data_IF_330676259600
#
_entry.id   IF_330676259600
#
_cell.length_a   1.000
_cell.length_b   1.000
_cell.length_c   1.000
_cell.angle_alpha   90.00
_cell.angle_beta   90.00
_cell.angle_gamma   90.00
#
_symmetry.space_group_name_H-M   'P 1'
#
loop_
_entity.id
_entity.type
_entity.pdbx_description
1 polymer ?
#
# COMPACT_ATOMS: atom_id res chain seq x y z
N UNK A 1 27.31 48.13 39.61
CA UNK A 1 26.82 46.39 38.94
C UNK A 1 27.66 45.87 40.51
N UNK A 2 27.01 44.95 41.53
CA UNK A 2 27.31 44.57 42.51
C UNK A 2 28.08 42.82 42.42
N UNK A 3 28.54 43.05 42.85
CA UNK A 3 29.27 41.37 43.11
C UNK A 3 28.42 40.29 43.36
N UNK A 4 27.36 40.52 44.24
CA UNK A 4 26.42 39.71 44.50
C UNK A 4 25.54 39.46 43.47
N UNK A 5 24.74 40.49 42.59
CA UNK A 5 24.32 39.93 41.25
C UNK A 5 25.16 39.45 40.33
N UNK A 6 26.32 39.10 40.18
CA UNK A 6 27.18 38.57 39.72
C UNK A 6 27.15 37.15 39.53
N UNK A 7 26.98 37.04 40.63
CA UNK A 7 27.14 35.68 41.51
C UNK A 7 25.86 34.74 40.95
N UNK A 8 24.72 35.44 41.34
CA UNK A 8 23.26 34.94 41.09
C UNK A 8 22.77 34.67 39.57
N UNK A 9 23.86 35.73 39.00
CA UNK A 9 23.46 35.26 37.32
C UNK A 9 24.35 34.15 36.60
N UNK A 10 25.17 33.82 36.86
CA UNK A 10 26.45 33.01 37.08
C UNK A 10 25.27 31.06 37.19
N UNK A 11 24.99 30.87 38.56
CA UNK A 11 24.21 29.89 38.41
C UNK A 11 22.55 29.98 37.88
N UNK A 12 22.44 30.76 36.93
CA UNK A 12 21.07 30.32 36.22
C UNK A 12 21.47 30.13 34.49
N UNK A 13 23.38 29.79 34.55
CA UNK A 13 23.25 29.50 33.27
C UNK A 13 23.95 28.05 33.00
N UNK A 14 23.56 27.86 34.65
CA UNK A 14 24.19 25.74 34.47
C UNK A 14 23.21 25.17 34.44
N UNK A 15 22.50 24.48 33.08
CA UNK A 15 21.50 23.26 33.28
C UNK A 15 20.90 23.58 31.88
N UNK A 16 20.82 23.89 30.70
CA UNK A 16 20.40 22.95 29.33
C UNK A 16 21.33 21.84 29.27
N UNK A 17 20.99 21.01 29.56
CA UNK A 17 20.94 19.66 29.66
C UNK A 17 20.73 19.28 28.27
N UNK A 18 21.31 18.77 27.58
CA UNK A 18 21.13 18.04 25.93
C UNK A 18 19.80 17.59 26.35
N UNK A 19 18.62 17.43 25.74
CA UNK A 19 17.36 16.41 25.59
C UNK A 19 17.69 15.37 25.72
N UNK A 20 17.02 14.42 26.58
CA UNK A 20 17.65 12.90 26.51
C UNK A 20 16.75 12.37 25.39
N UNK A 21 17.23 11.71 24.72
CA UNK A 21 17.04 10.85 23.59
C UNK A 21 16.23 10.05 24.31
N UNK A 22 15.07 10.09 23.95
CA UNK A 22 14.00 9.36 24.06
C UNK A 22 14.35 8.11 24.30
N UNK A 23 13.73 7.73 25.99
CA UNK A 23 14.55 6.25 26.16
C UNK A 23 13.14 5.50 25.14
N UNK A 24 13.87 4.48 24.92
CA UNK A 24 12.86 3.00 24.10
C UNK A 24 12.38 2.43 25.38
N UNK A 25 11.02 2.20 25.48
CA UNK A 25 10.77 2.04 26.10
C UNK A 25 11.33 0.48 26.15
N UNK A 26 10.83 -0.12 27.33
CA UNK A 26 11.57 -1.37 27.65
C UNK A 26 11.06 -2.53 26.54
N UNK A 27 11.58 -2.85 25.71
CA UNK A 27 10.64 -4.19 24.81
C UNK A 27 9.69 -5.24 26.18
N UNK A 28 8.57 -5.32 26.04
CA UNK A 28 8.14 -6.10 26.76
C UNK A 28 8.40 -7.75 26.32
N UNK A 29 9.15 -8.30 27.73
CA UNK A 29 9.37 -9.43 27.57
C UNK A 29 8.55 -10.27 27.57
N UNK A 30 8.16 -10.80 26.56
CA UNK A 30 7.25 -12.25 26.44
C UNK A 30 7.50 -13.48 27.15
N UNK A 31 6.80 -13.53 28.23
CA UNK A 31 6.45 -14.54 29.18
C UNK A 31 6.12 -15.66 29.00
N UNK A 32 4.97 -15.98 28.02
CA UNK A 32 4.39 -17.32 27.40
C UNK A 32 3.90 -16.88 25.85
N UNK A 33 4.01 -18.01 25.00
CA UNK A 33 3.63 -18.29 23.80
C UNK A 33 2.43 -19.10 23.73
N UNK A 34 1.46 -18.96 22.86
CA UNK A 34 0.45 -20.09 23.64
C UNK A 34 0.70 -20.78 21.66
N UNK A 35 0.48 -22.06 21.81
CA UNK A 35 0.41 -22.47 19.92
C UNK A 35 -0.97 -23.19 20.17
N UNK A 36 -1.90 -23.09 19.31
CA UNK A 36 -2.89 -23.33 18.76
C UNK A 36 -2.60 -24.45 17.50
N UNK A 37 -3.43 -25.49 17.78
CA UNK A 37 -3.52 -27.00 16.85
C UNK A 37 -4.18 -26.05 15.08
N UNK A 38 -3.85 -27.03 14.44
CA UNK A 38 -3.88 -26.22 13.05
C UNK A 38 -5.75 -26.67 12.91
N UNK A 39 -6.17 -27.68 13.21
CA UNK A 39 -7.62 -27.93 13.60
C UNK A 39 -8.45 -27.07 14.15
N UNK A 40 -7.85 -26.15 15.06
CA UNK A 40 -8.64 -25.34 15.85
C UNK A 40 -8.46 -24.42 15.78
N UNK A 41 -8.50 -23.93 14.46
CA UNK A 41 -8.15 -22.29 13.65
C UNK A 41 -9.34 -22.52 13.13
N UNK A 42 -10.27 -21.38 13.27
CA UNK A 42 -11.32 -21.27 12.85
C UNK A 42 -11.26 -19.88 11.97
N UNK A 43 -11.61 -20.64 10.13
CA UNK A 43 -11.56 -19.38 9.49
C UNK A 43 -12.65 -19.21 8.91
N UNK A 44 -12.85 -17.57 8.82
CA UNK A 44 -14.20 -16.90 7.70
C UNK A 44 -14.48 -17.29 6.16
N UNK A 45 -15.68 -18.15 6.42
CA UNK A 45 -16.03 -18.13 4.91
C UNK A 45 -15.55 -18.24 3.72
N UNK A 46 -15.93 -16.78 3.76
CA UNK A 46 -15.88 -15.83 3.41
C UNK A 46 -14.68 -15.68 2.74
N UNK A 47 -13.79 -15.83 3.13
CA UNK A 47 -12.30 -15.66 2.14
C UNK A 47 -11.97 -17.07 1.26
N UNK A 48 -12.93 -18.61 1.48
CA UNK A 48 -12.98 -19.05 0.25
C UNK A 48 -13.56 -19.14 -0.84
N UNK A 49 -14.20 -17.60 -0.89
CA UNK A 49 -14.98 -17.21 -1.86
C UNK A 49 -14.63 -16.52 -3.04
N UNK A 50 -14.14 -16.99 -3.85
CA UNK A 50 -13.56 -16.27 -5.41
C UNK A 50 -14.38 -15.23 -5.56
N UNK A 51 -13.51 -14.14 -5.78
CA UNK A 51 -14.15 -12.69 -6.59
C UNK A 51 -14.11 -13.22 -8.34
N UNK A 52 -15.02 -13.26 -8.91
CA UNK A 52 -14.72 -13.69 -9.73
C UNK A 52 -15.29 -12.65 -11.10
N UNK A 53 -14.79 -12.62 -12.42
CA UNK A 53 -15.03 -11.34 -13.71
C UNK A 53 -15.58 -11.88 -14.43
N UNK A 54 -16.10 -13.12 -14.20
CA UNK A 54 -17.30 -13.66 -15.24
C UNK A 54 -16.31 -13.76 -16.82
N UNK A 55 -15.43 -14.02 -16.45
CA UNK A 55 -15.17 -14.20 -17.97
C UNK A 55 -14.09 -15.08 -18.14
N UNK A 56 -13.19 -15.80 -19.33
CA UNK A 56 -12.27 -16.87 -19.19
C UNK A 56 -11.30 -16.95 -17.75
N UNK A 57 -10.72 -15.18 -18.08
CA UNK A 57 -9.30 -15.27 -16.94
C UNK A 57 -9.79 -15.95 -15.45
N UNK A 58 -10.90 -16.13 -15.20
CA UNK A 58 -11.01 -16.66 -14.03
C UNK A 58 -10.13 -18.02 -14.24
N UNK A 59 -10.27 -18.49 -14.67
CA UNK A 59 -10.09 -20.35 -15.21
C UNK A 59 -8.31 -20.21 -14.65
N UNK A 60 -7.59 -18.99 -15.17
CA UNK A 60 -6.09 -18.58 -15.04
C UNK A 60 -5.93 -18.45 -13.77
N UNK A 61 -6.97 -17.55 -13.34
CA UNK A 61 -6.83 -17.01 -11.57
C UNK A 61 -6.27 -18.01 -10.63
N UNK A 62 -7.15 -19.16 -10.74
CA UNK A 62 -7.35 -20.09 -9.80
C UNK A 62 -8.28 -20.97 -10.34
N UNK A 63 -7.63 -22.57 -9.81
CA UNK A 63 -8.69 -23.81 -10.06
C UNK A 63 -10.08 -23.55 -9.83
N UNK A 64 -10.68 -22.38 -8.72
CA UNK A 64 -11.66 -22.84 -8.59
C UNK A 64 -12.39 -20.96 -9.05
N UNK A 65 -11.44 -20.81 -9.92
CA UNK A 65 -12.01 -19.66 -10.70
C UNK A 65 -12.06 -18.32 -10.24
N UNK A 66 -11.61 -17.20 -10.58
CA UNK A 66 -11.16 -16.18 -9.81
C UNK A 66 -10.57 -15.85 -8.65
N UNK A 67 -10.47 -14.75 -8.59
CA UNK A 67 -9.15 -14.29 -7.13
C UNK A 67 -10.03 -14.72 -5.70
N UNK A 68 -8.97 -15.48 -4.53
CA UNK A 68 -9.52 -14.93 -3.52
C UNK A 68 -9.09 -13.98 -2.52
N UNK A 69 -10.44 -13.33 -1.50
CA UNK A 69 -9.45 -12.57 -0.51
C UNK A 69 -8.46 -13.08 -0.15
N UNK A 70 -7.56 -11.54 0.27
CA UNK A 70 -5.95 -11.65 1.39
C UNK A 70 -5.30 -12.25 0.26
N UNK A 71 -5.69 -12.94 -1.43
CA UNK A 71 -4.29 -13.18 -1.71
C UNK A 71 -3.50 -11.79 -2.78
N UNK A 72 -2.44 -12.06 -2.62
CA UNK A 72 -1.74 -11.27 -3.53
C UNK A 72 -0.68 -12.11 -4.75
N UNK A 73 -1.17 -11.43 -6.17
CA UNK A 73 -0.90 -11.80 -7.30
C UNK A 73 0.10 -11.05 -8.29
N UNK A 74 1.36 -11.84 -8.28
CA UNK A 74 2.08 -10.83 -9.51
C UNK A 74 2.12 -11.52 -10.84
N UNK A 75 1.75 -10.23 -11.48
CA UNK A 75 2.14 -10.84 -12.97
C UNK A 75 3.39 -10.27 -13.29
N UNK A 76 4.30 -11.58 -14.11
CA UNK A 76 5.61 -10.84 -14.65
C UNK A 76 5.49 -11.35 -16.23
N UNK A 77 6.79 -10.16 -16.51
CA UNK A 77 6.92 -10.30 -18.48
C UNK A 77 7.95 -9.11 -18.76
N UNK A 78 8.37 -9.62 -19.65
CA UNK A 78 9.26 -8.64 -20.47
C UNK A 78 8.24 -7.00 -21.04
N UNK A 79 8.52 -5.66 -20.92
CA UNK A 79 8.16 -4.63 -21.13
C UNK A 79 7.38 -4.90 -22.79
N UNK A 80 6.32 -4.03 -22.46
CA UNK A 80 5.59 -4.22 -23.83
C UNK A 80 4.55 -5.29 -24.49
N UNK A 81 4.47 -6.46 -23.31
CA UNK A 81 4.46 -7.44 -23.87
C UNK A 81 2.11 -7.00 -23.38
N UNK A 82 2.04 -6.34 -22.91
CA UNK A 82 0.56 -5.54 -22.91
C UNK A 82 0.02 -6.24 -21.38
N UNK A 83 1.42 -6.63 -20.07
CA UNK A 83 0.59 -6.36 -18.75
C UNK A 83 -0.05 -5.52 -18.46
N UNK A 84 0.25 -4.51 -18.70
CA UNK A 84 -1.01 -3.37 -17.98
C UNK A 84 -2.01 -3.26 -18.60
N UNK A 85 -1.96 -3.59 -19.73
CA UNK A 85 -3.93 -3.15 -20.76
C UNK A 85 -4.26 -4.64 -20.15
N UNK A 86 -4.11 -5.79 -20.34
CA UNK A 86 -4.64 -7.51 -19.49
C UNK A 86 -4.83 -6.88 -18.05
N UNK A 87 -4.02 -6.42 -17.22
CA UNK A 87 -4.41 -6.17 -15.57
C UNK A 87 -5.57 -5.41 -15.53
N UNK A 88 -5.94 -3.66 -16.48
CA UNK A 88 -6.55 -2.78 -16.17
C UNK A 88 -8.02 -2.99 -16.71
N UNK A 89 -8.00 -4.12 -17.95
CA UNK A 89 -8.90 -4.76 -18.53
C UNK A 89 -9.72 -5.78 -17.28
N UNK A 90 -8.64 -6.95 -16.48
CA UNK A 90 -9.29 -7.42 -15.60
C UNK A 90 -10.07 -6.42 -14.27
N UNK A 91 -9.02 -5.50 -14.12
CA UNK A 91 -10.02 -4.63 -12.96
C UNK A 91 -10.95 -3.94 -13.25
N UNK A 92 -11.03 -3.44 -14.61
CA UNK A 92 -12.37 -2.85 -15.01
C UNK A 92 -13.84 -4.07 -15.26
N UNK A 93 -13.45 -5.28 -15.25
CA UNK A 93 -14.32 -6.78 -15.52
C UNK A 93 -14.96 -6.60 -13.75
N UNK A 94 -14.02 -6.49 -12.36
CA UNK A 94 -14.02 -6.34 -11.59
C UNK A 94 -15.15 -5.32 -11.10
N UNK A 95 -14.95 -3.98 -11.89
CA UNK A 95 -15.97 -3.11 -11.16
C UNK A 95 -17.26 -3.06 -11.65
N UNK A 96 -16.86 -3.91 -13.37
CA UNK A 96 -18.34 -4.21 -13.59
C UNK A 96 -19.16 -5.18 -13.11
N UNK A 97 -19.11 -6.06 -12.47
CA UNK A 97 -19.44 -6.64 -11.37
C UNK A 97 -19.74 -6.33 -10.08
N UNK A 98 -19.57 -4.82 -9.97
CA UNK A 98 -20.17 -3.91 -8.38
C UNK A 98 -19.15 -4.29 -7.49
N UNK A 99 -17.66 -4.57 -7.50
CA UNK A 99 -16.68 -4.58 -7.01
C UNK A 99 -15.66 -3.41 -6.80
N UNK A 100 -15.65 -2.60 -5.93
CA UNK A 100 -14.55 -1.50 -5.32
C UNK A 100 -13.12 -1.84 -5.36
N UNK A 101 -12.77 -1.41 -7.07
CA UNK A 101 -11.37 -1.55 -7.14
C UNK A 101 -10.72 -0.21 -7.12
N UNK A 102 -9.17 -0.27 -6.94
CA UNK A 102 -8.60 0.81 -7.15
C UNK A 102 -6.90 0.34 -7.81
N UNK A 103 -7.17 1.08 -8.84
CA UNK A 103 -5.72 1.07 -9.60
C UNK A 103 -4.47 2.46 -8.58
N UNK A 104 -3.73 2.31 -8.74
CA UNK A 104 -2.18 2.58 -7.65
C UNK A 104 -1.00 2.91 -9.04
N UNK A 105 -1.05 3.79 -9.77
CA UNK A 105 0.34 3.87 -11.29
C UNK A 105 1.28 4.38 -10.30
N UNK A 106 2.22 3.91 -10.16
CA UNK A 106 3.78 4.26 -9.83
C UNK A 106 4.84 4.82 -11.28
N UNK A 107 4.01 4.13 -12.11
CA UNK A 107 5.10 4.71 -13.45
C UNK A 107 4.51 5.34 -14.35
N UNK A 108 2.80 5.49 -15.09
CA UNK A 108 2.08 6.25 -15.71
C UNK A 108 1.56 7.12 -15.53
N UNK A 109 1.68 8.36 -16.02
CA UNK A 109 1.15 9.34 -15.90
C UNK A 109 -0.31 9.95 -16.04
N UNK A 110 -0.30 10.98 -16.06
CA UNK A 110 -2.34 11.64 -16.78
C UNK A 110 -2.08 11.07 -18.35
N UNK A 111 -1.17 12.09 -18.92
CA UNK A 111 -0.74 11.49 -20.54
C UNK A 111 -1.02 9.85 -20.58
N UNK A 112 -0.09 9.14 -20.21
CA UNK A 112 -0.24 7.87 -20.54
C UNK A 112 -1.89 7.52 -20.27
N UNK A 113 -2.08 7.98 -19.33
CA UNK A 113 -3.59 6.88 -18.84
C UNK A 113 -4.37 7.83 -20.41
N UNK A 114 -4.11 9.03 -20.61
CA UNK A 114 -5.37 9.33 -21.46
C UNK A 114 -5.10 8.41 -22.76
N UNK A 115 -3.99 8.27 -23.09
CA UNK A 115 -4.40 7.24 -24.26
C UNK A 115 -4.39 5.88 -24.10
N UNK A 116 -4.57 5.83 -22.59
CA UNK A 116 -5.31 4.19 -22.70
C UNK A 116 -6.57 4.07 -22.65
N UNK A 117 -7.28 4.96 -22.39
CA UNK A 117 -8.40 5.67 -22.09
C UNK A 117 -8.88 5.70 -23.84
N UNK A 118 -8.31 6.48 -24.49
CA UNK A 118 -8.73 6.46 -26.00
C UNK A 118 -9.02 5.06 -26.57
N UNK A 119 -7.92 4.32 -26.28
CA UNK A 119 -8.41 2.75 -27.00
C UNK A 119 -9.06 2.10 -26.10
N UNK A 120 -9.58 2.16 -24.70
CA UNK A 120 -9.95 0.90 -23.91
C UNK A 120 -11.07 2.35 -23.26
N UNK A 121 -12.03 3.07 -23.49
CA UNK A 121 -13.24 3.93 -23.05
C UNK A 121 -13.62 3.46 -21.74
N UNK A 122 -13.21 1.57 -21.68
CA UNK A 122 -14.45 1.06 -20.12
C UNK A 122 -13.30 1.74 -18.81
N UNK A 123 -11.78 1.17 -18.83
CA UNK A 123 -10.73 1.82 -18.48
C UNK A 123 -11.23 3.72 -17.56
N UNK A 124 -11.71 4.77 -18.41
CA UNK A 124 -11.97 5.69 -17.76
C UNK A 124 -13.13 5.79 -16.88
N UNK A 125 -13.30 5.11 -16.31
CA UNK A 125 -14.04 4.71 -15.00
C UNK A 125 -13.68 4.25 -13.72
N UNK A 126 -12.22 3.51 -13.56
CA UNK A 126 -11.49 3.25 -12.86
C UNK A 126 -11.19 4.81 -11.82
N UNK A 127 -10.87 4.47 -10.83
CA UNK A 127 -10.47 4.98 -10.04
C UNK A 127 -8.86 4.81 -9.95
N UNK A 128 -7.97 5.93 -9.87
CA UNK A 128 -6.54 6.08 -9.57
C UNK A 128 -6.00 6.99 -9.03
N UNK A 129 -5.10 6.30 -8.46
CA UNK A 129 -4.11 7.02 -7.24
C UNK A 129 -2.93 7.13 -8.23
N UNK A 130 -2.40 8.25 -8.61
CA UNK A 130 -0.88 8.38 -9.37
C UNK A 130 -0.25 8.73 -8.00
N UNK A 131 1.22 8.05 -8.19
CA UNK A 131 2.16 7.90 -7.18
C UNK A 131 3.08 9.18 -7.48
N UNK A 132 2.90 9.51 -8.03
CA UNK A 132 3.78 10.75 -8.90
C UNK A 132 3.29 12.49 -8.34
N UNK A 133 2.10 12.04 -7.47
CA UNK A 133 1.50 13.61 -6.53
C UNK A 133 1.81 13.44 -5.79
N UNK A 134 2.87 12.05 -4.95
CA UNK A 134 2.85 12.09 -3.54
C UNK A 134 4.35 11.80 -3.09
N UNK A 135 5.26 12.33 -3.91
CA UNK A 135 6.78 12.17 -3.62
C UNK A 135 7.16 12.36 -2.07
N UNK A 136 6.31 13.26 -1.62
CA UNK A 136 6.86 13.13 -0.11
C UNK A 136 6.44 12.10 1.06
N UNK A 137 5.37 11.58 0.51
CA UNK A 137 4.12 11.20 1.29
C UNK A 137 4.03 10.11 0.90
N UNK A 138 4.71 9.04 -0.17
CA UNK A 138 4.04 7.61 -0.82
C UNK A 138 3.69 6.60 0.38
N UNK A 139 3.59 6.27 1.44
CA UNK A 139 3.82 5.49 2.33
C UNK A 139 2.28 5.76 3.32
N UNK A 140 1.87 6.41 3.55
CA UNK A 140 0.72 7.90 3.70
C UNK A 140 -0.49 8.08 2.64
N UNK A 141 0.02 8.16 1.73
CA UNK A 141 -1.15 8.09 0.71
C UNK A 141 -1.48 6.78 0.18
N UNK A 142 -0.52 5.70 0.21
CA UNK A 142 -1.15 4.35 0.00
C UNK A 142 -2.14 3.79 1.17
N UNK A 143 -1.37 4.33 2.25
CA UNK A 143 -2.63 3.56 3.69
C UNK A 143 -3.63 4.28 3.57
N UNK A 144 -3.68 5.53 3.65
CA UNK A 144 -5.05 6.46 3.43
C UNK A 144 -5.79 5.63 1.92
N UNK A 145 -5.41 5.52 0.87
CA UNK A 145 -5.93 4.70 -0.01
C UNK A 145 -6.66 3.37 0.08
N UNK A 146 -5.64 2.33 0.85
CA UNK A 146 -6.42 0.82 0.95
C UNK A 146 -7.23 1.07 2.57
N UNK A 147 -7.30 2.14 3.46
CA UNK A 147 -8.37 1.98 4.13
C UNK A 147 -9.73 2.59 3.88
N UNK A 148 -9.31 2.75 2.22
CA UNK A 148 -11.28 2.99 1.99
C UNK A 148 -12.04 1.45 1.64
N UNK A 149 -11.36 0.52 2.13
CA UNK A 149 -11.78 -0.42 1.70
C UNK A 149 -12.17 -1.18 -0.08
N UNK A 150 -10.99 -0.78 -0.47
CA UNK A 150 -11.38 -1.45 -1.74
C UNK A 150 -11.12 -3.72 -1.86
N UNK A 151 -12.22 -4.05 -3.00
CA UNK A 151 -11.91 -5.27 -2.69
C UNK A 151 -10.16 -5.82 -3.20
N UNK A 152 -10.19 -5.35 -4.77
CA UNK A 152 -9.09 -5.45 -5.37
C UNK A 152 -8.57 -4.33 -5.58
N UNK A 153 -7.19 -4.21 -5.89
CA UNK A 153 -6.32 -3.11 -5.81
C UNK A 153 -4.90 -3.87 -6.72
N UNK A 154 -5.12 -2.65 -7.76
CA UNK A 154 -3.55 -3.18 -8.96
C UNK A 154 -2.80 -1.85 -8.66
N UNK A 155 -1.39 -2.86 -8.70
CA UNK A 155 -0.07 -1.38 -8.29
C UNK A 155 0.64 -2.11 -9.66
N UNK A 156 0.92 -1.01 -10.41
CA UNK A 156 1.54 -0.97 -11.92
C UNK A 156 2.84 0.03 -11.87
N UNK A 157 3.71 -0.10 -11.76
CA UNK A 157 4.31 -1.44 -11.52
C UNK A 157 4.76 -1.00 -9.87
N UNK A 158 4.73 -2.63 -8.95
CA UNK A 158 5.16 -2.77 -7.80
C UNK A 158 6.76 -2.54 -7.29
N UNK A 159 7.25 -1.96 -8.30
CA UNK A 159 9.24 -1.64 -8.30
C UNK A 159 8.75 -0.04 -7.81
N UNK A 160 8.58 0.79 -8.69
CA UNK A 160 8.57 1.43 -8.98
C UNK A 160 8.08 2.08 -7.56
N UNK A 161 6.69 1.88 -7.14
CA UNK A 161 6.09 1.84 -5.70
C UNK A 161 6.52 1.89 -4.67
N UNK A 162 7.65 0.87 -4.77
CA UNK A 162 8.13 -0.02 -3.32
C UNK A 162 9.56 1.11 -3.28
N UNK A 163 10.21 1.49 -4.47
CA UNK A 163 11.22 2.60 -4.50
C UNK A 163 11.08 3.78 -3.90
N UNK A 164 9.80 4.23 -4.43
CA UNK A 164 9.35 5.67 -3.63
C UNK A 164 8.92 5.62 -2.20
N UNK A 165 8.55 4.10 -1.52
CA UNK A 165 8.41 4.21 -0.45
C UNK A 165 9.81 4.05 0.45
N UNK A 166 10.56 2.93 0.06
CA UNK A 166 11.83 2.99 0.71
C UNK A 166 12.45 4.44 0.34
N UNK A 167 12.58 5.06 -0.19
CA UNK A 167 13.05 6.58 -0.08
C UNK A 167 12.77 7.38 0.85
N UNK A 168 11.37 7.02 0.67
CA UNK A 168 10.80 7.80 1.81
C UNK A 168 11.53 7.71 3.37
N UNK A 169 12.12 6.13 3.59
CA UNK A 169 12.17 5.89 5.15
C UNK A 169 13.69 6.19 4.84
N UNK A 170 14.74 6.83 4.11
CA UNK A 170 15.58 6.69 3.94
C UNK A 170 16.81 5.39 3.99
N UNK A 171 16.39 4.53 3.16
CA UNK A 171 17.10 3.32 2.45
C UNK A 171 17.55 3.72 1.42
#
# INVERSE_FOLDING_TARGET
>A
MNLTQYKQNKNKMAGRGRPRKNAVAPKAVLKHVEFTKMHDVKFDPSLFTPIKTGTIVDTVLSNEGGIFPGTNTVVIGDPGVGKSTVLLDLLANFQSKGKRVLFISGEMNEIDMFGYVKRYPKFGRLPILFMQNYPQNPKSAIELSLNQGFDIVLIDSWAEVNDMVQEENGW
#
